data_IF_189594942374
#
_entry.id   IF_189594942374
#
_cell.length_a   1.000
_cell.length_b   1.000
_cell.length_c   1.000
_cell.angle_alpha   90.00
_cell.angle_beta   90.00
_cell.angle_gamma   90.00
#
_symmetry.space_group_name_H-M   'P 1'
#
loop_
_entity.id
_entity.type
_entity.pdbx_description
1 polymer ?
#
# COMPACT_ATOMS: atom_id res chain seq x y z
N UNK A 1 20.17 -17.98 13.04
CA UNK A 1 18.76 -17.51 13.48
C UNK A 1 18.05 -16.53 12.72
N UNK A 2 17.38 -16.72 12.11
CA UNK A 2 16.66 -15.51 11.20
C UNK A 2 15.40 -15.52 12.02
N UNK A 3 15.66 -14.55 13.35
CA UNK A 3 15.27 -13.94 14.16
C UNK A 3 13.80 -12.86 13.53
N UNK A 4 12.54 -13.34 13.91
CA UNK A 4 11.42 -12.29 13.85
C UNK A 4 11.59 -10.57 13.73
N UNK A 5 11.51 -10.06 12.34
CA UNK A 5 11.91 -8.98 12.50
C UNK A 5 10.66 -7.63 12.57
N UNK A 6 10.78 -6.66 12.91
CA UNK A 6 9.73 -5.82 13.24
C UNK A 6 9.87 -4.74 12.22
N UNK A 7 9.28 -4.18 11.14
CA UNK A 7 9.28 -3.07 10.36
C UNK A 7 8.19 -2.14 10.77
N UNK A 8 8.90 -1.02 10.71
CA UNK A 8 8.55 0.39 11.39
C UNK A 8 8.05 1.46 10.32
N UNK A 9 7.07 2.21 9.97
CA UNK A 9 6.63 3.29 9.00
C UNK A 9 6.26 4.19 9.77
N UNK A 10 6.17 5.53 8.92
CA UNK A 10 5.72 6.80 9.10
C UNK A 10 6.30 8.09 9.15
N UNK A 11 6.32 9.29 9.71
CA UNK A 11 6.18 10.51 8.76
C UNK A 11 7.19 11.06 9.95
N UNK A 12 8.52 10.46 9.57
CA UNK A 12 9.70 10.62 10.39
C UNK A 12 10.79 11.20 9.59
N UNK A 13 11.69 11.68 9.94
CA UNK A 13 12.56 12.34 8.66
C UNK A 13 14.04 11.84 9.31
N UNK A 14 14.11 11.08 10.32
CA UNK A 14 15.34 10.73 10.93
C UNK A 14 14.93 9.39 11.95
N UNK A 15 15.36 8.45 12.22
CA UNK A 15 15.10 7.58 13.55
C UNK A 15 16.39 7.74 14.00
N UNK A 16 15.96 8.24 15.30
CA UNK A 16 17.54 8.66 16.24
C UNK A 16 18.51 9.24 15.68
N UNK A 17 18.16 10.56 15.11
CA UNK A 17 18.97 10.59 14.47
C UNK A 17 20.07 10.71 13.51
N UNK A 18 19.55 9.23 12.93
CA UNK A 18 19.84 8.75 11.39
C UNK A 18 19.05 9.21 10.28
N UNK A 19 19.71 9.79 9.14
CA UNK A 19 18.83 10.39 8.25
C UNK A 19 18.56 8.80 6.94
N UNK A 20 19.39 8.17 7.62
CA UNK A 20 19.13 6.75 6.13
C UNK A 20 18.01 6.21 6.99
N UNK A 21 17.45 6.34 8.39
CA UNK A 21 16.11 5.74 8.94
C UNK A 21 15.30 6.41 8.25
N UNK A 22 14.68 7.19 7.10
CA UNK A 22 14.06 7.88 6.88
C UNK A 22 12.58 6.84 6.24
N UNK A 23 11.69 7.43 6.96
CA UNK A 23 9.89 6.58 6.81
C UNK A 23 9.86 5.63 7.05
N UNK A 24 10.78 4.61 6.52
CA UNK A 24 10.95 2.93 7.01
C UNK A 24 11.95 2.55 7.38
N UNK A 25 12.08 1.64 8.70
CA UNK A 25 12.87 1.43 8.95
C UNK A 25 12.92 -0.15 9.88
N UNK A 26 13.96 -1.27 9.93
CA UNK A 26 13.17 -2.64 9.81
C UNK A 26 14.26 -2.75 11.23
N UNK A 27 13.91 -3.30 12.53
CA UNK A 27 14.47 -3.79 14.07
C UNK A 27 14.14 -4.79 13.69
N UNK A 28 15.61 -5.34 14.61
CA UNK A 28 16.03 -6.94 14.56
C UNK A 28 16.31 -7.36 16.09
N UNK A 29 15.89 -6.75 17.27
CA UNK A 29 15.60 -6.61 18.59
C UNK A 29 17.09 -6.04 19.39
N UNK A 30 18.07 -5.72 18.20
CA UNK A 30 18.91 -4.74 18.83
C UNK A 30 19.53 -3.23 18.17
N UNK A 31 19.49 -3.00 17.21
CA UNK A 31 19.61 -1.85 16.18
C UNK A 31 18.74 -1.57 14.83
N UNK A 32 18.23 -0.41 14.68
CA UNK A 32 17.83 0.11 13.27
C UNK A 32 18.52 0.08 12.25
N UNK A 33 17.94 -0.35 10.70
CA UNK A 33 18.29 -0.37 9.78
C UNK A 33 17.56 0.23 8.71
N UNK A 34 18.61 0.86 7.40
CA UNK A 34 17.13 1.10 6.53
C UNK A 34 16.94 0.20 6.09
N UNK A 35 15.70 0.44 4.76
CA UNK A 35 15.23 -0.73 4.04
C UNK A 35 15.14 -0.02 2.85
N UNK A 36 16.06 -0.75 2.04
CA UNK A 36 16.66 -0.21 0.53
C UNK A 36 16.41 1.18 -0.03
N UNK A 37 17.05 1.76 1.11
CA UNK A 37 16.86 3.19 0.65
C UNK A 37 15.83 4.77 1.03
N UNK A 38 15.93 5.48 0.55
CA UNK A 38 15.02 6.90 0.91
C UNK A 38 14.13 6.85 -0.05
N UNK A 39 12.91 7.17 0.62
CA UNK A 39 11.86 7.78 0.03
C UNK A 39 11.70 8.92 -0.44
N UNK A 40 11.38 9.32 -1.63
CA UNK A 40 11.41 10.82 -2.57
C UNK A 40 9.78 11.17 -2.81
N UNK A 41 9.45 12.29 -3.42
CA UNK A 41 8.88 13.14 -3.61
C UNK A 41 8.18 14.59 -3.34
N UNK A 42 7.20 15.15 -3.59
CA UNK A 42 6.78 15.77 -3.32
C UNK A 42 6.28 16.14 -1.59
N UNK A 43 6.52 17.09 -1.06
CA UNK A 43 6.86 16.97 0.29
C UNK A 43 4.74 17.34 1.16
N UNK A 44 4.18 16.74 1.94
CA UNK A 44 4.64 15.75 3.00
C UNK A 44 5.04 14.27 2.42
N UNK A 45 5.80 13.64 2.58
CA UNK A 45 6.37 12.10 2.50
C UNK A 45 5.80 11.74 3.70
N UNK A 46 5.06 10.46 3.56
CA UNK A 46 4.90 9.35 4.37
C UNK A 46 4.61 7.96 4.10
N UNK A 47 4.70 7.04 4.78
CA UNK A 47 4.77 5.61 4.71
C UNK A 47 3.53 5.19 5.35
N UNK A 48 1.93 5.42 5.54
CA UNK A 48 0.93 5.32 6.38
C UNK A 48 0.99 3.75 6.66
N UNK A 49 1.38 2.44 5.98
CA UNK A 49 0.64 1.62 6.24
C UNK A 49 2.10 0.11 5.31
N UNK A 50 1.91 -0.77 6.21
CA UNK A 50 2.87 -1.80 5.62
C UNK A 50 2.45 -3.04 6.11
N UNK A 51 2.02 -3.82 4.94
CA UNK A 51 1.55 -5.31 4.88
C UNK A 51 2.54 -5.94 4.53
N UNK A 52 2.91 -7.04 5.52
CA UNK A 52 3.72 -8.38 4.68
C UNK A 52 2.75 -9.58 4.70
N UNK A 53 2.67 -9.86 3.51
CA UNK A 53 1.88 -11.06 2.96
C UNK A 53 2.70 -12.05 1.68
N UNK A 54 2.72 -13.01 1.83
CA UNK A 54 2.81 -14.64 1.22
C UNK A 54 1.83 -14.73 0.12
N UNK A 55 0.90 -13.92 -0.44
CA UNK A 55 -0.57 -14.31 -1.09
C UNK A 55 -0.11 -15.09 -2.64
N UNK A 56 1.44 -14.34 -3.01
CA UNK A 56 1.75 -14.70 -4.80
C UNK A 56 2.99 -15.96 -4.18
N UNK A 57 3.02 -16.34 -3.18
CA UNK A 57 4.24 -17.66 -2.79
C UNK A 57 5.19 -17.00 -1.97
N UNK A 58 5.52 -15.71 -2.39
CA UNK A 58 6.79 -14.84 -2.06
C UNK A 58 6.66 -14.19 -0.39
N UNK A 59 7.34 -13.95 0.18
CA UNK A 59 7.35 -13.30 1.54
C UNK A 59 7.60 -12.22 1.29
N UNK A 60 6.95 -11.18 1.17
CA UNK A 60 6.40 -9.34 0.78
C UNK A 60 6.57 -8.77 1.48
N UNK A 61 6.92 -7.22 1.67
CA UNK A 61 6.80 -6.46 2.44
C UNK A 61 5.72 -5.57 1.36
N UNK A 62 4.80 -5.03 1.46
CA UNK A 62 4.09 -3.69 0.87
C UNK A 62 4.10 -2.41 1.94
N UNK A 63 4.53 -1.27 0.98
CA UNK A 63 4.45 -0.17 1.98
C UNK A 63 3.45 0.69 0.85
N UNK A 64 2.80 1.28 1.26
CA UNK A 64 1.47 2.30 1.56
C UNK A 64 1.52 3.27 1.99
N UNK A 65 1.20 4.36 1.18
CA UNK A 65 1.27 6.34 1.39
C UNK A 65 1.35 7.36 0.32
N UNK A 66 2.19 8.36 0.70
CA UNK A 66 2.26 9.47 -0.08
C UNK A 66 3.73 9.50 -0.56
N UNK A 67 4.07 8.99 -1.34
CA UNK A 67 5.59 9.34 -1.84
C UNK A 67 5.39 9.20 -3.53
N UNK A 68 6.34 9.60 -4.00
CA UNK A 68 6.81 9.50 -5.35
C UNK A 68 7.81 8.39 -6.14
N UNK A 69 9.08 7.98 -5.39
CA UNK A 69 9.88 7.17 -5.23
C UNK A 69 10.54 6.18 -3.89
N UNK A 70 10.79 5.23 -3.65
CA UNK A 70 10.95 4.44 -2.59
C UNK A 70 12.75 3.88 -2.89
N UNK A 71 13.51 3.64 -2.47
CA UNK A 71 14.96 3.47 -2.83
C UNK A 71 15.73 3.48 -4.52
N UNK A 72 15.56 4.75 -5.10
CA UNK A 72 15.37 4.91 -6.50
C UNK A 72 14.32 4.40 -7.24
N UNK A 73 13.48 3.51 -6.94
CA UNK A 73 12.62 3.26 -7.65
C UNK A 73 11.50 4.43 -7.83
N UNK A 74 10.82 4.53 -9.40
CA UNK A 74 9.51 5.37 -9.54
C UNK A 74 8.57 4.46 -8.83
N UNK A 75 7.78 4.83 -7.79
CA UNK A 75 6.72 4.00 -7.19
C UNK A 75 5.67 4.98 -6.95
N UNK A 76 4.65 4.98 -7.51
CA UNK A 76 3.57 6.28 -6.93
C UNK A 76 2.88 5.48 -6.03
N UNK A 77 2.59 6.10 -4.57
CA UNK A 77 2.08 5.76 -3.81
C UNK A 77 2.29 4.42 -2.87
N UNK A 78 2.44 3.40 -3.57
CA UNK A 78 2.84 1.81 -3.45
C UNK A 78 3.65 1.45 -4.12
N UNK A 79 4.52 0.43 -3.39
CA UNK A 79 5.48 -0.22 -3.60
C UNK A 79 5.70 -1.56 -2.98
N UNK A 80 6.49 -2.62 -3.25
CA UNK A 80 6.96 -3.90 -2.67
C UNK A 80 8.38 -4.13 -2.54
N UNK A 81 8.60 -4.90 -1.71
CA UNK A 81 10.28 -5.12 -0.80
C UNK A 81 10.51 -6.83 -1.02
N UNK A 82 11.31 -6.71 -1.73
CA UNK A 82 11.54 -8.68 -1.55
C UNK A 82 12.21 -9.18 -0.86
N UNK A 83 12.97 -8.38 0.00
CA UNK A 83 14.03 -7.92 0.70
C UNK A 83 15.41 -7.63 0.21
N UNK A 84 15.33 -7.45 -0.68
CA UNK A 84 16.63 -6.95 -1.53
C UNK A 84 16.45 -5.63 -2.09
N UNK A 85 15.56 -5.49 -2.87
CA UNK A 85 14.75 -4.81 -3.81
C UNK A 85 13.70 -3.66 -3.92
N UNK A 86 13.17 -2.83 -4.31
CA UNK A 86 12.27 -2.17 -3.99
C UNK A 86 11.60 -2.87 -5.98
N UNK A 87 10.09 -2.50 -5.80
CA UNK A 87 9.27 -2.71 -6.84
C UNK A 87 8.46 -1.83 -7.00
N UNK A 88 7.85 -0.94 -7.98
CA UNK A 88 7.05 -0.52 -8.29
C UNK A 88 5.19 -0.99 -8.48
N UNK A 89 5.08 -1.33 -8.84
CA UNK A 89 3.81 -2.40 -9.04
C UNK A 89 3.04 -2.15 -10.37
N UNK A 90 3.65 -2.17 -11.36
CA UNK A 90 3.33 -1.30 -12.48
C UNK A 90 3.14 -0.47 -12.64
N UNK A 91 4.03 0.63 -11.72
CA UNK A 91 3.97 2.44 -11.25
C UNK A 91 3.14 2.70 -10.94
N UNK A 92 2.64 1.81 -9.95
CA UNK A 92 1.38 1.92 -8.32
C UNK A 92 0.41 3.29 -8.82
N UNK A 93 0.04 3.52 -7.68
CA UNK A 93 -1.66 3.89 -7.74
C UNK A 93 -0.96 6.21 -7.97
N UNK A 94 -2.19 6.55 -8.73
CA UNK A 94 -1.88 8.08 -8.82
C UNK A 94 -3.60 8.81 -9.07
N UNK A 95 -3.73 9.99 -9.26
CA UNK A 95 -4.84 11.01 -9.59
C UNK A 95 -4.69 12.04 -10.78
N UNK A 96 -5.67 11.69 -10.91
CA UNK A 96 -5.67 12.97 -11.92
C UNK A 96 -5.92 14.48 -11.79
N UNK A 97 -6.03 14.71 -10.73
CA UNK A 97 -5.98 16.18 -9.80
C UNK A 97 -5.80 16.01 -8.51
N UNK A 98 -4.88 16.57 -7.87
CA UNK A 98 -4.85 16.82 -6.57
C UNK A 98 -3.29 15.77 -6.07
N UNK A 99 -3.13 15.58 -5.24
CA UNK A 99 -2.46 14.18 -4.59
C UNK A 99 -3.14 12.82 -4.49
N UNK A 100 -2.53 11.56 -5.00
CA UNK A 100 -2.78 10.55 -3.98
C UNK A 100 -2.24 9.87 -3.20
N UNK A 101 -2.92 9.28 -2.55
CA UNK A 101 -2.22 8.65 -0.97
C UNK A 101 -2.82 6.94 -1.13
N UNK A 102 -1.75 6.36 -0.60
CA UNK A 102 -2.23 4.77 -0.19
C UNK A 102 -2.92 4.94 1.16
N UNK A 103 -4.01 4.46 1.93
CA UNK A 103 -3.97 4.71 3.16
C UNK A 103 -4.25 3.17 4.41
N UNK A 104 -4.69 2.25 3.43
CA UNK A 104 -4.74 1.00 3.74
C UNK A 104 -4.77 -0.35 2.85
N UNK A 105 -4.16 -1.31 3.47
CA UNK A 105 -3.80 -2.06 2.21
C UNK A 105 -4.37 -3.75 3.09
N UNK A 106 -4.54 -5.09 2.49
CA UNK A 106 -4.73 -6.03 3.14
C UNK A 106 -4.49 -6.90 2.20
N UNK A 107 -4.39 -8.31 2.43
CA UNK A 107 -4.37 -9.53 1.36
C UNK A 107 -5.78 -9.84 1.54
N UNK A 108 -6.83 -10.64 0.81
CA UNK A 108 -7.72 -11.24 0.53
C UNK A 108 -7.96 -12.57 -0.70
N UNK A 109 -9.12 -13.34 -0.48
CA UNK A 109 -9.09 -13.84 -1.80
C UNK A 109 -11.19 -14.01 -2.13
N UNK A 110 -11.24 -13.29 -3.11
CA UNK A 110 -12.40 -12.96 -3.56
C UNK A 110 -12.79 -14.41 -4.17
N UNK A 111 -12.84 -15.68 -4.23
CA UNK A 111 -12.79 -16.63 -4.49
C UNK A 111 -11.68 -16.84 -6.40
N UNK A 112 -11.10 -15.62 -6.62
CA UNK A 112 -10.32 -15.50 -7.79
C UNK A 112 -8.82 -16.09 -7.61
N UNK A 113 -8.53 -15.97 -6.33
CA UNK A 113 -7.26 -16.01 -5.99
C UNK A 113 -6.99 -15.36 -4.96
N UNK A 114 -5.76 -15.49 -3.97
CA UNK A 114 -5.37 -14.38 -3.19
C UNK A 114 -4.92 -13.25 -3.78
N UNK A 115 -5.20 -11.57 -3.70
CA UNK A 115 -4.21 -10.67 -3.73
C UNK A 115 -4.12 -9.69 -2.95
N UNK A 116 -3.94 -8.45 -3.44
CA UNK A 116 -3.60 -7.50 -2.41
C UNK A 116 -4.28 -6.37 -3.08
N UNK A 117 -5.46 -6.10 -1.98
CA UNK A 117 -6.66 -4.90 -1.54
C UNK A 117 -6.08 -3.24 -1.33
N UNK A 118 -6.14 -2.74 -2.44
CA UNK A 118 -5.73 -1.15 -1.69
C UNK A 118 -7.18 -0.54 -1.55
N UNK A 119 -6.78 0.41 -0.35
CA UNK A 119 -7.73 1.61 0.43
C UNK A 119 -7.33 3.13 0.24
N UNK A 120 -7.32 4.40 -0.29
CA UNK A 120 -7.12 5.53 -0.10
C UNK A 120 -7.98 6.20 -1.08
N UNK A 121 -6.96 7.29 -1.91
CA UNK A 121 -6.91 8.32 -2.03
C UNK A 121 -6.91 8.15 -3.82
N UNK A 122 -7.25 7.57 -4.58
CA UNK A 122 -6.48 7.08 -6.02
C UNK A 122 -7.92 7.28 -7.23
N UNK A 123 -7.65 7.80 -8.56
CA UNK A 123 -8.45 7.10 -9.61
C UNK A 123 -8.06 6.61 -10.76
N UNK A 124 -6.32 6.19 -10.90
CA UNK A 124 -5.52 5.67 -12.12
C UNK A 124 -4.64 4.60 -10.97
N UNK A 125 -4.30 3.55 -11.78
CA UNK A 125 -3.18 2.77 -11.75
C UNK A 125 -2.61 2.46 -13.28
N UNK A 126 -1.31 2.17 -12.91
CA UNK A 126 -0.34 2.67 -14.08
C UNK A 126 -0.66 3.50 -14.98
N UNK A 127 -1.03 4.87 -14.43
CA UNK A 127 -1.09 6.01 -15.14
C UNK A 127 -2.95 5.44 -16.07
N UNK A 128 -3.26 4.39 -15.63
CA UNK A 128 -4.82 4.29 -16.24
C UNK A 128 -6.02 3.87 -15.31
N UNK A 129 -7.04 4.62 -15.92
CA UNK A 129 -8.47 5.23 -14.67
C UNK A 129 -8.72 3.15 -14.31
N UNK A 130 -8.75 3.82 -12.99
CA UNK A 130 -9.04 2.32 -12.01
C UNK A 130 -10.37 3.27 -11.13
N UNK A 131 -10.78 1.86 -10.59
CA UNK A 131 -11.66 2.25 -9.55
C UNK A 131 -11.88 2.90 -8.52
N UNK A 132 -12.32 4.28 -8.08
CA UNK A 132 -12.13 5.29 -7.19
C UNK A 132 -12.09 4.90 -5.99
N UNK A 133 -10.57 5.12 -5.59
CA UNK A 133 -10.41 4.92 -4.06
C UNK A 133 -9.99 3.32 -3.41
N UNK A 134 -10.28 2.65 -4.62
CA UNK A 134 -9.94 0.98 -4.65
C UNK A 134 -9.51 0.46 -5.30
N UNK A 135 -8.74 -0.73 -5.33
CA UNK A 135 -7.86 -1.49 -6.72
C UNK A 135 -7.62 -2.56 -5.69
N UNK A 136 -7.63 -3.57 -6.66
CA UNK A 136 -6.85 -4.79 -6.30
C UNK A 136 -5.63 -5.20 -7.70
N UNK A 137 -4.84 -5.73 -6.80
CA UNK A 137 -3.36 -6.26 -7.42
C UNK A 137 -3.17 -7.66 -7.33
N UNK A 138 -3.34 -8.51 -8.45
CA UNK A 138 -3.13 -10.14 -8.47
C UNK A 138 -1.55 -10.72 -8.41
N UNK A 139 -0.92 -9.75 -8.24
CA UNK A 139 0.63 -9.76 -8.74
C UNK A 139 1.20 -9.66 -9.55
N UNK A 140 0.27 -9.01 -10.51
CA UNK A 140 0.90 -9.08 -12.24
C UNK A 140 0.29 -8.11 -12.81
N UNK A 141 -1.19 -7.13 -11.92
CA UNK A 141 -1.66 -6.31 -12.86
C UNK A 141 -2.67 -5.83 -11.86
N UNK A 142 -3.19 -4.44 -12.30
CA UNK A 142 -4.26 -3.93 -11.25
C UNK A 142 -5.60 -3.86 -11.86
N UNK A 143 -6.42 -4.38 -11.65
CA UNK A 143 -8.30 -4.35 -11.50
C UNK A 143 -8.99 -3.49 -10.75
N UNK A 144 -9.68 -3.25 -11.57
CA UNK A 144 -10.74 -2.40 -10.74
C UNK A 144 -11.75 -3.22 -10.07
N UNK A 145 -12.42 -2.53 -8.78
CA UNK A 145 -13.92 -3.15 -7.93
C UNK A 145 -14.90 -2.06 -8.08
N UNK A 146 -15.49 -2.68 -9.14
CA UNK A 146 -16.58 -1.75 -9.69
C UNK A 146 -16.56 -0.65 -10.14
N UNK A 147 -17.16 0.54 -9.61
CA UNK A 147 -16.85 2.05 -9.85
C UNK A 147 -16.06 2.74 -8.84
N UNK A 148 -16.04 1.84 -7.68
CA UNK A 148 -15.28 2.50 -6.53
C UNK A 148 -16.23 3.21 -5.63
N UNK A 149 -15.36 3.83 -4.57
CA UNK A 149 -16.13 4.67 -3.46
C UNK A 149 -15.95 6.80 -4.16
N UNK A 150 -17.10 7.24 -3.86
CA UNK A 150 -16.70 8.86 -3.55
C UNK A 150 -16.40 9.65 -2.83
N UNK A 151 -15.38 8.86 -1.57
CA UNK A 151 -14.24 9.48 -1.17
C UNK A 151 -13.56 8.45 -0.67
N UNK A 152 -12.57 8.72 -0.07
CA UNK A 152 -11.72 7.95 0.90
C UNK A 152 -11.69 7.01 1.30
N UNK A 153 -11.21 5.93 0.68
CA UNK A 153 -11.24 4.58 1.33
C UNK A 153 -9.65 4.80 2.82
N UNK A 154 -10.51 4.70 3.93
CA UNK A 154 -9.11 4.48 4.95
C UNK A 154 -8.90 3.33 5.47
N UNK A 155 -9.66 1.82 5.75
CA UNK A 155 -9.71 0.73 5.65
C UNK A 155 -10.47 -0.11 5.33
N UNK A 156 -9.56 -1.70 5.44
CA UNK A 156 -10.43 -2.27 4.43
C UNK A 156 -10.06 -3.55 5.95
N UNK A 157 -10.99 -4.55 6.06
CA UNK A 157 -10.77 -5.58 6.66
C UNK A 157 -11.75 -6.72 6.01
N UNK A 158 -11.04 -7.99 6.04
CA UNK A 158 -11.56 -9.41 5.48
C UNK A 158 -12.40 -9.78 6.87
N UNK A 159 -13.37 -9.92 6.76
CA UNK A 159 -14.27 -10.57 7.88
C UNK A 159 -15.33 -11.59 7.80
N UNK A 160 -14.62 -12.76 8.22
CA UNK A 160 -16.76 -13.45 8.17
C UNK A 160 -17.35 -13.76 9.64
N UNK A 161 -19.04 -12.66 8.94
CA UNK A 161 -19.66 -12.81 10.16
C UNK A 161 -20.67 -13.61 10.47
N UNK A 162 -20.38 -14.85 9.92
CA UNK A 162 -20.98 -16.49 9.61
C UNK A 162 -22.00 -16.89 8.35
N UNK A 163 -22.01 -15.56 7.41
CA UNK A 163 -22.90 -15.96 6.20
C UNK A 163 -21.32 -15.82 4.97
N UNK A 164 -20.09 -15.93 5.51
CA UNK A 164 -18.77 -16.45 4.62
C UNK A 164 -18.31 -15.01 4.67
N UNK A 165 -16.59 -14.89 4.35
CA UNK A 165 -15.64 -13.83 4.64
C UNK A 165 -15.75 -12.88 3.24
N UNK A 166 -15.96 -12.15 3.60
CA UNK A 166 -16.27 -10.53 2.90
C UNK A 166 -15.09 -9.32 3.36
N UNK A 167 -14.61 -8.83 2.30
CA UNK A 167 -13.91 -7.25 2.31
C UNK A 167 -14.51 -6.50 2.81
N UNK A 168 -14.76 -5.66 4.25
CA UNK A 168 -15.21 -4.39 4.23
C UNK A 168 -14.31 -3.27 4.24
N UNK A 169 -14.53 -2.08 3.79
CA UNK A 169 -14.34 -0.89 3.65
C UNK A 169 -14.92 0.11 4.92
N UNK A 170 -13.97 0.86 5.11
CA UNK A 170 -14.14 1.78 6.12
C UNK A 170 -13.99 3.53 5.67
N UNK A 171 -14.62 4.35 5.82
CA UNK A 171 -13.58 5.71 5.09
C UNK A 171 -15.25 6.99 5.28
N UNK A 172 -14.75 7.87 4.13
CA UNK A 172 -15.48 9.27 4.39
C UNK A 172 -16.48 9.17 3.29
N UNK A 173 -16.38 8.03 3.03
CA UNK A 173 -17.50 7.95 1.47
C UNK A 173 -19.14 7.51 1.99
N UNK A 174 -19.86 8.24 1.11
CA UNK A 174 -21.22 8.33 0.98
C UNK A 174 -22.09 7.12 0.39
N UNK A 175 -21.26 6.60 -0.92
CA UNK A 175 -21.48 6.05 -2.19
C UNK A 175 -20.24 5.31 -2.46
N UNK A 176 -21.32 3.90 -2.81
CA UNK A 176 -20.32 2.29 -3.22
C UNK A 176 -20.86 2.54 -4.19
N UNK A 177 -20.27 2.60 -5.49
CA UNK A 177 -20.38 2.38 -7.17
C UNK A 177 -21.64 4.19 -7.45
N UNK A 178 -21.69 3.89 -8.96
CA UNK A 178 -22.42 4.83 -8.92
C UNK A 178 -23.84 4.20 -9.25
N UNK A 179 -24.84 4.40 -7.72
CA UNK A 179 -26.15 3.91 -8.13
C UNK A 179 -26.73 4.99 -8.82
N UNK A 180 -28.27 4.78 -9.84
CA UNK A 180 -28.80 5.75 -10.25
C UNK A 180 -29.76 6.02 -9.08
#
# INVERSE_FOLDING_TARGET
MTGEQLYIAGNYGDLNGNTALDHIAKWDGTTYSEVGGTIGGAVPLIVLDLLASDFNGSNLLYAGGRFLTIGGVSALNVAVWDGTAWDDLDGGLSRTSGFAQVLHMTSWDDGSGPALYVGGRFNLAAGNPISTNIAKWDGTSWSSMGSGFDADVHELVAFDDGSGEALYALGSFSMVGSRP
#
